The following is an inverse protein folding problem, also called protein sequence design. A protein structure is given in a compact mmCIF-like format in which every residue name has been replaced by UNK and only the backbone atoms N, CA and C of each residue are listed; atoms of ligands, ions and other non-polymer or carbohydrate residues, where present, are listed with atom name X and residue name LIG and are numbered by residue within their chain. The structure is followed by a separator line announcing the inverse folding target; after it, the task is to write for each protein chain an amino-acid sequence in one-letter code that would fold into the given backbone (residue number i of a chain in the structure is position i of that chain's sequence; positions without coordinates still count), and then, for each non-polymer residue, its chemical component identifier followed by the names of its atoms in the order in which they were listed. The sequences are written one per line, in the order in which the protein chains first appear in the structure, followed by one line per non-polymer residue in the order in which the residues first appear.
data_IF_718028191031
#
_entry.id   IF_718028191031
#
_cell.length_a   1.000
_cell.length_b   1.000
_cell.length_c   1.000
_cell.angle_alpha   90.00
_cell.angle_beta   90.00
_cell.angle_gamma   90.00
#
_symmetry.space_group_name_H-M   'P 1'
#
loop_
_entity.id
_entity.type
_entity.pdbx_description
1 polymer ?
#
# COMPACT_ATOMS: atom_id res chain seq x y z
N UNK A 1 -6.00 7.08 33.30
CA UNK A 1 -6.21 8.42 33.11
C UNK A 1 -6.37 8.00 31.60
N UNK A 2 -7.22 8.40 30.65
CA UNK A 2 -7.57 8.63 29.40
C UNK A 2 -7.01 9.57 28.66
N UNK A 3 -5.99 10.27 28.26
CA UNK A 3 -5.70 11.10 27.37
C UNK A 3 -6.21 10.67 25.76
N UNK A 4 -7.54 11.00 25.59
CA UNK A 4 -7.98 11.48 24.46
C UNK A 4 -7.19 12.29 23.61
N UNK A 5 -6.41 11.76 22.37
CA UNK A 5 -5.61 12.57 21.63
C UNK A 5 -5.93 13.91 21.40
N UNK A 6 -5.32 14.73 22.39
CA UNK A 6 -5.54 15.88 22.19
C UNK A 6 -5.05 16.63 20.65
N UNK A 7 -6.48 17.29 20.55
CA UNK A 7 -6.81 17.78 19.24
C UNK A 7 -5.70 18.70 18.41
N UNK A 8 -4.81 19.05 19.39
CA UNK A 8 -4.31 20.48 18.79
C UNK A 8 -2.67 20.38 19.12
N UNK A 9 -1.91 19.36 19.31
CA UNK A 9 -0.59 19.03 19.49
C UNK A 9 0.56 19.99 18.90
N UNK A 10 1.42 20.72 19.18
CA UNK A 10 2.57 21.31 18.63
C UNK A 10 3.39 20.46 17.85
N UNK A 11 3.37 20.86 16.42
CA UNK A 11 4.58 19.82 15.27
C UNK A 11 5.81 20.24 16.21
N UNK A 12 6.38 18.93 16.60
CA UNK A 12 7.59 18.81 16.56
C UNK A 12 8.45 19.47 15.96
N UNK A 13 9.60 19.74 16.51
CA UNK A 13 10.94 19.89 15.80
C UNK A 13 11.68 18.94 14.68
N UNK A 14 11.62 18.93 13.63
CA UNK A 14 12.39 17.89 12.80
C UNK A 14 13.91 18.34 12.96
N UNK A 15 14.54 19.63 13.18
CA UNK A 15 15.56 19.46 13.13
C UNK A 15 16.63 19.17 14.71
N UNK A 16 17.65 18.42 15.13
CA UNK A 16 17.69 18.40 16.03
C UNK A 16 19.12 19.39 16.05
N UNK A 17 19.19 19.98 17.24
CA UNK A 17 20.62 21.36 17.89
C UNK A 17 20.98 20.42 18.94
N UNK A 18 21.66 21.57 19.33
CA UNK A 18 22.12 21.45 20.57
C UNK A 18 21.42 21.27 21.84
N UNK A 19 20.25 21.88 21.83
CA UNK A 19 19.44 21.41 23.08
C UNK A 19 18.26 20.66 22.54
N UNK A 20 17.78 19.96 21.87
CA UNK A 20 16.96 19.25 21.03
C UNK A 20 17.83 18.23 20.73
N UNK A 21 17.38 16.89 20.63
CA UNK A 21 17.31 15.43 20.40
C UNK A 21 15.99 15.01 19.94
N UNK A 22 16.43 14.28 19.16
CA UNK A 22 15.62 13.30 18.16
C UNK A 22 15.30 11.81 19.39
N UNK A 23 14.93 11.74 20.57
CA UNK A 23 14.55 10.84 21.24
C UNK A 23 13.07 10.11 21.19
N UNK A 24 12.79 8.70 22.14
CA UNK A 24 11.75 8.30 21.78
C UNK A 24 10.27 9.01 22.18
N UNK A 25 10.73 10.14 23.06
CA UNK A 25 9.57 11.37 23.53
C UNK A 25 9.21 12.11 22.18
N UNK A 26 10.39 12.57 21.10
CA UNK A 26 10.06 13.25 20.03
C UNK A 26 9.34 12.05 18.90
N UNK A 27 9.28 11.00 18.53
CA UNK A 27 8.51 9.82 18.03
C UNK A 27 7.22 9.67 18.07
N UNK A 28 7.26 9.78 20.09
CA UNK A 28 5.68 9.62 20.73
C UNK A 28 5.04 10.97 19.87
N UNK A 29 5.83 11.99 20.48
CA UNK A 29 4.84 13.26 20.23
C UNK A 29 4.72 13.57 18.41
N UNK A 30 5.48 12.82 17.62
CA UNK A 30 5.17 13.70 16.07
C UNK A 30 4.08 12.61 15.84
N UNK A 31 4.16 11.00 16.48
CA UNK A 31 3.21 10.45 15.74
C UNK A 31 1.54 10.96 16.29
N UNK A 32 1.65 11.50 17.40
CA UNK A 32 0.52 11.86 18.18
C UNK A 32 -0.11 13.22 17.46
N UNK A 33 1.12 13.99 17.14
CA UNK A 33 1.05 15.54 16.10
C UNK A 33 0.18 15.03 14.74
N UNK A 34 0.75 13.54 13.93
CA UNK A 34 0.01 13.09 12.43
C UNK A 34 -1.11 12.51 12.49
N UNK A 35 -1.45 11.83 14.01
CA UNK A 35 -3.05 11.36 14.10
C UNK A 35 -3.68 12.76 14.97
N UNK A 36 -3.04 13.85 15.31
CA UNK A 36 -4.54 15.29 15.42
C UNK A 36 -4.49 15.12 14.52
N UNK A 37 -3.44 15.65 13.16
CA UNK A 37 -3.93 16.07 12.02
C UNK A 37 -4.99 15.49 11.00
N UNK A 38 -4.75 13.75 11.68
CA UNK A 38 -5.68 13.10 10.74
C UNK A 38 -7.48 13.71 11.47
N UNK A 39 -7.62 14.11 12.70
CA UNK A 39 -9.26 14.68 12.59
C UNK A 39 -9.11 16.36 12.42
N UNK A 40 -8.33 16.74 11.01
CA UNK A 40 -9.11 17.87 10.37
C UNK A 40 -10.47 17.51 9.45
N UNK A 41 -11.49 18.86 9.69
CA UNK A 41 -12.42 18.53 8.72
C UNK A 41 -12.07 17.92 7.34
N UNK A 42 -11.17 18.39 6.63
CA UNK A 42 -10.72 17.94 5.01
C UNK A 42 -10.89 16.57 5.47
N UNK A 43 -10.46 15.85 6.45
CA UNK A 43 -9.87 13.96 6.57
C UNK A 43 -11.53 14.26 6.80
N UNK A 44 -12.02 14.28 7.76
CA UNK A 44 -13.78 13.62 8.25
C UNK A 44 -14.84 14.09 6.92
N UNK A 45 -14.27 14.88 5.95
CA UNK A 45 -15.31 14.82 4.68
C UNK A 45 -14.82 13.82 3.66
N UNK A 46 -13.34 13.79 3.59
CA UNK A 46 -12.91 12.62 2.91
C UNK A 46 -13.81 11.33 3.21
N UNK A 47 -13.73 11.15 4.24
CA UNK A 47 -14.31 9.87 5.18
C UNK A 47 -16.01 9.62 4.61
N UNK A 48 -16.65 11.02 5.08
CA UNK A 48 -18.07 10.91 4.88
C UNK A 48 -18.41 10.71 3.65
N UNK A 49 -17.78 11.12 2.73
CA UNK A 49 -17.86 11.06 1.07
C UNK A 49 -17.68 9.59 0.88
N UNK A 50 -16.54 8.93 1.26
CA UNK A 50 -16.12 7.66 1.08
C UNK A 50 -16.94 6.78 1.50
N UNK A 51 -18.18 6.96 2.91
CA UNK A 51 -18.69 6.38 3.08
C UNK A 51 -20.20 6.46 2.47
N UNK A 52 -20.62 7.68 2.40
CA UNK A 52 -22.13 7.89 1.53
C UNK A 52 -21.97 7.04 0.15
N UNK A 53 -20.94 7.13 -0.82
CA UNK A 53 -20.41 6.38 -1.95
C UNK A 53 -20.82 4.62 -1.58
N UNK A 54 -19.87 4.19 -0.34
CA UNK A 54 -19.92 2.83 0.05
C UNK A 54 -21.38 2.60 0.41
N UNK A 55 -22.44 2.86 0.83
CA UNK A 55 -23.53 2.66 0.91
C UNK A 55 -24.58 3.08 -0.27
N UNK A 56 -24.50 3.68 -0.75
CA UNK A 56 -24.72 3.79 -1.98
C UNK A 56 -24.48 2.71 -3.15
N UNK A 57 -23.54 2.16 -2.97
CA UNK A 57 -23.00 1.01 -4.19
C UNK A 57 -23.49 -0.23 -3.26
N UNK A 58 -23.94 -0.38 -2.09
CA UNK A 58 -24.58 -1.43 -1.43
C UNK A 58 -26.10 -1.21 -1.64
N UNK A 59 -26.27 -0.69 -2.38
CA UNK A 59 -28.04 -0.64 -2.41
C UNK A 59 -28.76 0.29 -1.13
N UNK A 60 -28.13 1.09 -0.29
CA UNK A 60 -28.36 1.79 1.05
C UNK A 60 -28.22 3.17 0.61
N UNK A 61 -29.33 3.63 0.05
CA UNK A 61 -29.35 5.21 -0.13
C UNK A 61 -29.66 6.12 0.61
N UNK A 62 -30.52 5.63 1.58
CA UNK A 62 -31.44 6.54 2.30
C UNK A 62 -30.79 6.41 3.51
N UNK A 63 -29.49 7.11 3.68
CA UNK A 63 -28.64 7.40 5.46
C UNK A 63 -28.97 8.51 5.58
N UNK A 64 -28.67 9.83 4.38
CA UNK A 64 -29.02 10.89 5.12
C UNK A 64 -30.42 11.28 5.67
N UNK A 65 -30.60 11.62 7.20
CA UNK A 65 -31.75 11.99 7.57
C UNK A 65 -32.66 13.16 6.79
N UNK A 66 -32.45 13.53 5.92
CA UNK A 66 -32.74 14.75 4.80
C UNK A 66 -33.59 13.81 3.68
N UNK A 67 -32.96 12.62 3.61
CA UNK A 67 -33.67 11.85 2.23
C UNK A 67 -34.85 11.71 3.00
N UNK A 68 -35.10 10.62 4.67
CA UNK A 68 -36.13 10.18 5.33
C UNK A 68 -37.01 10.85 5.52
N UNK A 69 -36.90 11.94 6.21
CA UNK A 69 -37.64 13.03 6.68
C UNK A 69 -38.27 13.82 5.79
N UNK A 70 -37.58 14.59 4.17
CA UNK A 70 -38.23 15.05 2.97
C UNK A 70 -39.35 13.83 2.43
N UNK A 71 -38.86 12.50 2.26
CA UNK A 71 -40.19 11.63 1.83
C UNK A 71 -40.87 11.40 2.84
N UNK A 72 -41.12 10.55 3.92
CA UNK A 72 -41.87 10.64 5.24
C UNK A 72 -43.17 11.64 5.39
N UNK A 73 -42.42 12.77 5.47
CA UNK A 73 -42.87 13.86 6.01
C UNK A 73 -43.35 14.90 5.03
N UNK A 74 -44.72 15.28 5.57
CA UNK A 74 -44.84 16.94 4.86
C UNK A 74 -44.40 17.87 5.48
N UNK A 75 -44.74 18.94 4.29
CA UNK A 75 -44.47 20.53 4.68
C UNK A 75 -44.96 20.68 6.46
N UNK A 76 -45.94 20.07 6.43
CA UNK A 76 -46.49 20.01 7.91
C UNK A 76 -45.87 19.34 9.12
N UNK A 77 -45.28 18.38 8.84
CA UNK A 77 -44.32 17.25 9.45
C UNK A 77 -45.21 16.20 9.95
N UNK A 78 -46.53 15.91 9.07
CA UNK A 78 -47.14 14.47 9.33
C UNK A 78 -46.75 13.72 8.49
N UNK A 79 -46.71 12.39 8.92
CA UNK A 79 -46.58 11.29 8.09
C UNK A 79 -47.31 11.04 6.92
N UNK A 80 -46.32 10.91 5.97
CA UNK A 80 -47.39 10.38 4.53
C UNK A 80 -46.89 8.53 4.05
N UNK A 81 -48.17 8.03 3.97
CA UNK A 81 -47.86 6.78 3.80
C UNK A 81 -47.12 6.47 2.19
N UNK A 82 -46.03 6.39 2.10
CA UNK A 82 -45.53 6.38 0.86
C UNK A 82 -44.85 5.26 0.52
N UNK A 83 -44.51 4.70 -0.53
CA UNK A 83 -44.05 3.45 -0.44
C UNK A 83 -42.54 3.80 -1.31
N UNK A 84 -41.30 3.21 -0.47
CA UNK A 84 -40.04 3.66 -1.16
C UNK A 84 -40.00 3.02 -2.46
N UNK A 85 -39.55 3.03 -3.96
CA UNK A 85 -38.98 2.88 -4.73
C UNK A 85 -37.17 3.20 -4.83
N UNK A 86 -36.02 2.57 -4.75
CA UNK A 86 -35.15 2.89 -4.71
C UNK A 86 -34.87 1.87 -6.28
N UNK A 87 -33.83 2.52 -7.51
CA UNK A 87 -33.03 2.15 -8.15
C UNK A 87 -31.43 2.58 -8.43
N UNK A 88 -30.96 1.57 -7.98
CA UNK A 88 -29.35 1.71 -8.09
C UNK A 88 -28.90 2.04 -9.33
N UNK A 89 -28.77 3.10 -9.85
CA UNK A 89 -27.65 3.47 -10.69
C UNK A 89 -26.45 3.16 -10.27
N UNK A 90 -25.76 3.55 -9.39
CA UNK A 90 -24.60 3.49 -8.90
C UNK A 90 -23.98 2.53 -8.85
N UNK A 91 -24.49 1.23 -8.32
CA UNK A 91 -23.98 -0.07 -8.20
C UNK A 91 -23.63 -0.73 -9.67
N UNK A 92 -24.01 -0.48 -10.65
CA UNK A 92 -24.05 -1.16 -12.07
C UNK A 92 -22.58 -0.01 -12.50
N UNK A 93 -22.44 1.04 -12.24
CA UNK A 93 -21.01 1.63 -12.44
C UNK A 93 -20.15 1.30 -11.76
N UNK A 94 -20.23 1.12 -10.44
CA UNK A 94 -18.85 0.62 -9.51
C UNK A 94 -18.51 -1.33 -9.96
N UNK A 95 -19.73 -1.77 -10.31
CA UNK A 95 -19.31 -3.46 -10.66
C UNK A 95 -18.74 -3.04 -12.17
N UNK A 96 -18.67 -2.38 -13.24
CA UNK A 96 -18.05 -2.04 -14.19
C UNK A 96 -16.59 -1.76 -14.11
N UNK A 97 -16.59 -1.04 -13.07
CA UNK A 97 -15.39 -0.92 -12.74
C UNK A 97 -14.57 -1.79 -12.13
N UNK A 98 -14.70 -2.90 -11.79
CA UNK A 98 -14.70 -4.04 -10.62
C UNK A 98 -14.33 -5.24 -12.03
N UNK A 99 -15.21 -5.07 -12.92
CA UNK A 99 -15.19 -6.27 -13.91
C UNK A 99 -13.97 -5.96 -15.08
N UNK A 100 -13.75 -4.44 -15.31
CA UNK A 100 -12.58 -3.79 -16.07
C UNK A 100 -11.44 -4.37 -15.07
N UNK A 101 -11.75 -4.18 -13.87
CA UNK A 101 -10.56 -4.35 -13.29
C UNK A 101 -9.84 -5.85 -13.39
N UNK A 102 -10.83 -6.75 -13.08
CA UNK A 102 -10.38 -8.32 -12.96
C UNK A 102 -9.76 -8.76 -14.67
N UNK A 103 -10.48 -7.78 -15.55
CA UNK A 103 -10.05 -8.45 -16.85
C UNK A 103 -8.68 -7.69 -17.22
N UNK A 104 -8.11 -6.56 -16.81
CA UNK A 104 -7.01 -6.36 -16.37
C UNK A 104 -5.92 -7.15 -16.45
N UNK A 105 -4.49 -7.09 -17.10
CA UNK A 105 -3.52 -7.81 -16.70
C UNK A 105 -2.56 -6.76 -16.60
N UNK A 106 -1.67 -6.53 -15.18
CA UNK A 106 -0.78 -5.76 -15.01
C UNK A 106 0.63 -6.92 -14.74
N UNK A 107 1.00 -6.44 -16.04
CA UNK A 107 2.81 -7.31 -15.94
C UNK A 107 3.25 -6.30 -15.80
N UNK A 108 3.96 -6.73 -14.79
CA UNK A 108 5.30 -5.73 -14.34
C UNK A 108 6.71 -6.31 -14.60
N UNK A 109 7.16 -5.49 -15.84
CA UNK A 109 8.71 -6.08 -16.11
C UNK A 109 9.40 -5.12 -15.41
N UNK A 110 10.74 -6.13 -14.90
CA UNK A 110 11.85 -5.60 -14.62
C UNK A 110 13.03 -5.14 -15.67
N UNK A 111 13.32 -4.27 -15.42
CA UNK A 111 14.18 -3.36 -16.33
C UNK A 111 15.80 -3.03 -15.71
N UNK A 112 16.76 -3.29 -16.51
CA UNK A 112 18.40 -3.41 -15.94
C UNK A 112 18.55 -1.68 -16.32
N UNK A 113 18.96 -0.96 -15.23
CA UNK A 113 19.41 0.23 -15.80
C UNK A 113 20.66 0.92 -15.73
N UNK A 114 21.56 -0.38 -15.04
CA UNK A 114 23.07 0.01 -14.29
C UNK A 114 23.92 -0.36 -15.79
N UNK A 115 24.86 0.63 -15.50
CA UNK A 115 26.28 0.01 -16.85
C UNK A 115 26.58 -1.21 -16.68
N UNK A 116 26.98 -1.67 -15.42
CA UNK A 116 27.37 -2.98 -15.34
C UNK A 116 27.08 -4.37 -15.95
N UNK A 117 25.41 -4.26 -16.21
CA UNK A 117 24.42 -4.72 -16.97
C UNK A 117 24.82 -4.72 -18.97
N UNK A 118 25.39 -3.51 -18.95
CA UNK A 118 26.12 -3.78 -20.30
C UNK A 118 27.64 -4.86 -19.93
N UNK A 119 28.20 -4.14 -19.19
CA UNK A 119 29.53 -5.15 -18.95
C UNK A 119 29.54 -6.69 -19.11
N UNK A 120 28.39 -7.44 -18.68
CA UNK A 120 28.25 -8.33 -18.25
C UNK A 120 27.65 -9.23 -19.62
N UNK A 121 26.80 -7.88 -20.31
CA UNK A 121 26.10 -8.34 -21.68
C UNK A 121 27.56 -8.46 -23.16
N UNK A 122 28.30 -7.65 -22.64
CA UNK A 122 29.78 -7.46 -23.39
C UNK A 122 30.72 -8.79 -22.96
N UNK A 123 31.06 -9.28 -21.86
CA UNK A 123 31.62 -10.24 -21.52
C UNK A 123 30.87 -11.43 -21.98
N UNK A 124 29.88 -11.31 -21.66
CA UNK A 124 29.10 -13.09 -22.36
C UNK A 124 29.08 -13.06 -24.48
N UNK A 125 29.26 -11.75 -25.02
CA UNK A 125 29.02 -11.92 -25.75
C UNK A 125 30.50 -12.38 -26.63
N UNK A 126 31.22 -11.60 -25.77
CA UNK A 126 32.88 -11.41 -26.37
C UNK A 126 33.23 -13.22 -25.84
N UNK A 127 32.69 -14.03 -24.82
CA UNK A 127 32.63 -15.27 -25.09
C UNK A 127 32.11 -16.19 -26.19
N UNK A 128 30.90 -15.58 -26.68
CA UNK A 128 30.24 -16.31 -27.62
C UNK A 128 31.02 -16.07 -28.94
N UNK A 129 31.70 -14.77 -29.36
CA UNK A 129 32.50 -15.01 -30.42
C UNK A 129 33.76 -15.48 -30.49
N UNK A 130 34.93 -15.62 -28.97
CA UNK A 130 35.39 -16.59 -28.71
C UNK A 130 35.17 -17.98 -29.04
N UNK A 131 34.02 -19.11 -29.25
CA UNK A 131 33.40 -19.40 -29.07
C UNK A 131 33.49 -19.95 -30.77
N UNK A 132 32.60 -19.07 -31.47
CA UNK A 132 32.36 -19.00 -32.91
C UNK A 132 33.98 -18.88 -33.42
N UNK A 133 34.99 -18.07 -33.43
CA UNK A 133 36.52 -18.06 -33.84
C UNK A 133 37.16 -19.61 -33.64
N UNK A 134 36.94 -20.52 -32.28
CA UNK A 134 37.30 -21.97 -32.30
C UNK A 134 36.26 -22.74 -33.21
N UNK A 135 35.25 -22.48 -33.32
CA UNK A 135 34.04 -23.15 -34.62
C UNK A 135 34.15 -23.26 -36.21
N UNK A 136 34.99 -21.84 -36.21
CA UNK A 136 35.56 -21.73 -37.38
C UNK A 136 36.65 -22.64 -37.35
N UNK A 137 37.47 -23.07 -36.52
CA UNK A 137 38.59 -23.39 -36.74
C UNK A 137 38.23 -25.23 -36.88
N UNK A 138 37.55 -25.56 -36.03
CA UNK A 138 36.99 -27.09 -36.28
C UNK A 138 35.59 -26.78 -36.52
N UNK A 139 35.19 -27.36 -37.81
CA UNK A 139 33.67 -27.85 -37.80
C UNK A 139 32.76 -28.74 -37.17
N UNK A 140 33.65 -29.59 -36.40
CA UNK A 140 33.09 -30.41 -35.44
C UNK A 140 32.32 -30.14 -34.30
N UNK A 141 33.21 -28.79 -33.85
CA UNK A 141 33.28 -28.43 -32.61
C UNK A 141 31.88 -27.19 -32.65
N UNK A 142 31.64 -26.76 -33.69
CA UNK A 142 30.37 -25.66 -34.30
C UNK A 142 28.91 -26.93 -33.44
N UNK A 143 28.86 -28.45 -34.14
CA UNK A 143 28.09 -28.97 -34.06
C UNK A 143 27.79 -29.47 -32.56
N UNK A 144 28.76 -29.55 -31.98
CA UNK A 144 28.75 -30.24 -30.54
C UNK A 144 28.48 -28.60 -29.43
N UNK A 145 28.51 -27.87 -29.91
CA UNK A 145 28.25 -26.48 -29.33
C UNK A 145 26.92 -25.95 -29.43
N UNK A 146 26.61 -26.51 -30.73
CA UNK A 146 24.86 -26.35 -31.08
C UNK A 146 24.02 -27.29 -30.27
N UNK A 147 24.83 -28.64 -30.39
CA UNK A 147 23.73 -30.06 -29.46
C UNK A 147 23.69 -29.62 -28.00
N UNK A 148 24.54 -28.88 -27.34
CA UNK A 148 24.69 -28.29 -26.09
C UNK A 148 24.03 -26.87 -26.09
N UNK A 149 23.43 -26.53 -26.74
CA UNK A 149 22.30 -25.29 -26.81
C UNK A 149 23.14 -23.99 -26.95
N UNK A 150 24.29 -23.95 -27.20
CA UNK A 150 25.15 -22.56 -27.66
C UNK A 150 25.13 -22.22 -28.92
N UNK A 151 24.49 -21.07 -29.00
CA UNK A 151 23.67 -20.21 -30.52
C UNK A 151 24.99 -19.74 -30.96
N UNK A 152 25.99 -20.37 -32.17
CA UNK A 152 27.26 -20.06 -32.65
C UNK A 152 26.43 -19.71 -33.71
N UNK A 153 26.61 -18.96 -34.76
CA UNK A 153 26.33 -18.49 -36.13
C UNK A 153 27.56 -18.99 -37.14
N UNK A 154 27.49 -19.16 -38.40
CA UNK A 154 28.50 -19.11 -39.11
C UNK A 154 29.77 -18.02 -39.13
N UNK A 155 29.08 -16.72 -39.05
CA UNK A 155 29.77 -15.58 -39.23
C UNK A 155 29.49 -14.75 -37.58
N UNK A 156 30.67 -13.85 -37.32
CA UNK A 156 30.88 -12.78 -36.11
C UNK A 156 29.60 -12.13 -35.75
N UNK A 157 28.92 -11.76 -37.14
CA UNK A 157 27.86 -11.10 -37.08
C UNK A 157 26.54 -11.82 -36.78
N UNK A 158 26.56 -12.85 -37.52
CA UNK A 158 25.12 -13.89 -37.00
C UNK A 158 25.41 -14.38 -35.61
N UNK A 159 26.24 -14.59 -35.05
CA UNK A 159 26.47 -14.77 -33.65
C UNK A 159 26.02 -13.59 -32.98
N UNK A 160 26.42 -12.90 -33.06
CA UNK A 160 25.82 -11.41 -32.26
C UNK A 160 24.22 -11.37 -32.45
N UNK A 161 23.98 -11.75 -33.88
CA UNK A 161 22.49 -11.26 -34.04
C UNK A 161 21.15 -12.36 -33.48
N UNK A 162 22.01 -13.52 -32.88
CA UNK A 162 21.73 -14.56 -32.48
C UNK A 162 21.76 -14.13 -30.91
N UNK A 163 23.04 -13.71 -30.71
CA UNK A 163 22.69 -13.18 -29.15
C UNK A 163 21.66 -12.52 -28.69
N UNK A 164 21.82 -11.48 -29.37
CA UNK A 164 20.91 -10.04 -29.20
C UNK A 164 19.42 -10.65 -29.21
N UNK A 165 19.01 -11.56 -29.79
CA UNK A 165 17.30 -12.15 -30.08
C UNK A 165 17.38 -13.53 -28.14
N UNK A 166 18.54 -13.61 -27.95
CA UNK A 166 17.92 -15.10 -26.91
C UNK A 166 18.86 -14.65 -25.53
N UNK A 167 19.95 -13.22 -25.64
CA UNK A 167 20.29 -12.75 -24.33
C UNK A 167 19.27 -12.15 -23.36
N UNK A 168 19.06 -12.61 -22.47
CA UNK A 168 18.21 -12.00 -21.43
C UNK A 168 19.13 -11.98 -19.77
N UNK A 169 18.96 -11.17 -19.58
CA UNK A 169 19.75 -10.82 -18.38
C UNK A 169 19.30 -11.95 -17.23
N UNK A 170 20.49 -12.84 -16.47
CA UNK A 170 20.26 -13.43 -15.47
C UNK A 170 19.28 -12.72 -13.87
N UNK A 171 19.72 -11.08 -13.86
CA UNK A 171 19.00 -10.57 -13.15
C UNK A 171 17.42 -10.34 -13.42
N UNK A 172 16.97 -9.74 -14.47
CA UNK A 172 15.86 -9.94 -14.98
C UNK A 172 14.98 -10.39 -15.07
N UNK A 173 15.76 -11.72 -15.69
CA UNK A 173 15.23 -12.96 -15.34
C UNK A 173 14.55 -13.37 -13.87
N UNK A 174 15.36 -13.44 -12.96
CA UNK A 174 15.83 -13.31 -11.62
C UNK A 174 14.18 -12.73 -10.98
N UNK A 175 14.49 -11.29 -11.06
CA UNK A 175 13.17 -10.47 -10.57
C UNK A 175 12.24 -10.62 -11.36
N UNK A 176 12.17 -10.98 -13.05
CA UNK A 176 10.83 -11.20 -12.95
C UNK A 176 9.93 -12.48 -12.15
N UNK A 177 11.16 -13.30 -11.84
CA UNK A 177 11.18 -14.31 -11.27
C UNK A 177 10.00 -14.03 -9.87
N UNK A 178 10.76 -13.04 -9.40
CA UNK A 178 10.54 -13.23 -7.51
C UNK A 178 9.25 -11.87 -8.42
N UNK A 179 8.93 -11.08 -8.76
CA UNK A 179 7.35 -10.20 -8.88
C UNK A 179 6.63 -10.92 -8.97
N UNK A 180 6.75 -12.54 -9.72
CA UNK A 180 5.35 -13.34 -9.76
C UNK A 180 5.61 -14.27 -8.70
N UNK A 181 6.16 -14.56 -8.17
CA UNK A 181 6.08 -14.91 -6.93
C UNK A 181 5.62 -14.09 -6.00
N UNK A 182 6.18 -13.25 -5.35
CA UNK A 182 5.32 -11.96 -4.55
C UNK A 182 3.92 -11.96 -5.00
N UNK A 183 3.60 -11.93 -6.46
CA UNK A 183 1.97 -11.57 -6.62
C UNK A 183 1.32 -12.86 -6.53
N UNK A 184 1.81 -14.31 -6.18
CA UNK A 184 1.25 -15.27 -6.46
C UNK A 184 0.74 -15.52 -4.64
N UNK A 185 1.86 -15.10 -3.93
CA UNK A 185 1.84 -15.64 -1.99
C UNK A 185 0.78 -14.96 -2.16
N UNK A 186 0.83 -13.03 -2.49
CA UNK A 186 -0.54 -11.98 -2.14
C UNK A 186 -1.47 -12.28 -2.53
N UNK A 187 -2.05 -13.22 -3.12
CA UNK A 187 -3.18 -13.45 -4.08
C UNK A 187 -3.55 -11.53 -4.44
N UNK A 188 -2.53 -10.57 -5.29
CA UNK A 188 -2.98 -9.28 -5.65
C UNK A 188 -3.84 -9.30 -6.77
N UNK A 189 -4.16 -10.60 -7.32
CA UNK A 189 -5.42 -10.46 -8.21
C UNK A 189 -6.60 -10.27 -7.44
N UNK A 190 -6.75 -10.70 -6.65
CA UNK A 190 -8.02 -10.52 -5.51
C UNK A 190 -8.33 -9.07 -4.60
N UNK A 191 -7.46 -8.49 -4.42
CA UNK A 191 -6.77 -6.92 -3.92
C UNK A 191 -6.81 -6.60 -4.97
N UNK A 192 -6.92 -6.35 -6.30
CA UNK A 192 -7.24 -5.38 -7.16
C UNK A 192 -8.38 -5.44 -7.48
N UNK A 193 -9.18 -6.15 -7.00
CA UNK A 193 -11.11 -5.87 -7.28
C UNK A 193 -11.29 -4.94 -6.05
N UNK A 194 -10.66 -5.54 -5.15
CA UNK A 194 -10.80 -4.70 -3.64
C UNK A 194 -10.99 -3.18 -3.96
N UNK A 195 -9.57 -3.01 -4.36
CA UNK A 195 -8.78 -1.44 -4.76
C UNK A 195 -9.67 -0.91 -5.95
N UNK A 196 -10.02 -1.28 -6.65
CA UNK A 196 -10.61 -0.43 -7.89
C UNK A 196 -12.17 -0.51 -7.18
N UNK A 197 -12.83 -0.88 -6.57
CA UNK A 197 -13.77 -0.51 -6.08
C UNK A 197 -13.74 0.68 -4.64
N UNK A 198 -12.57 0.79 -4.47
CA UNK A 198 -12.04 1.99 -3.37
C UNK A 198 -11.75 3.15 -4.50
N UNK A 199 -10.98 2.51 -5.48
CA UNK A 199 -11.08 3.73 -6.48
C UNK A 199 -11.93 4.39 -6.75
N UNK A 200 -12.99 3.36 -7.35
CA UNK A 200 -14.51 4.13 -7.58
C UNK A 200 -15.42 4.60 -6.50
N UNK A 201 -14.98 4.42 -5.06
CA UNK A 201 -16.07 5.24 -4.08
C UNK A 201 -15.41 5.98 -2.76
N UNK A 202 -13.83 5.66 -3.33
CA UNK A 202 -12.87 7.41 -2.18
C UNK A 202 -11.87 7.78 -3.14
N UNK A 203 -11.90 7.58 -4.56
CA UNK A 203 -10.44 7.87 -5.58
C UNK A 203 -9.28 7.64 -4.84
N UNK A 204 -9.21 6.64 -4.47
CA UNK A 204 -7.94 6.03 -3.63
C UNK A 204 -8.05 5.13 -3.48
N UNK A 205 -6.83 3.61 -3.73
CA UNK A 205 -7.14 2.80 -3.43
C UNK A 205 -5.46 2.59 -2.39
N UNK A 206 -5.22 2.19 -1.40
CA UNK A 206 -4.06 1.95 -0.50
C UNK A 206 -4.02 0.23 -0.53
N UNK A 207 -2.82 0.12 -0.52
CA UNK A 207 -1.73 -1.26 -0.34
C UNK A 207 -0.63 -1.22 0.70
N UNK A 208 -0.73 -1.43 1.84
CA UNK A 208 0.55 -1.63 2.73
C UNK A 208 1.01 -3.04 2.42
N UNK A 209 2.99 -2.99 2.26
CA UNK A 209 3.70 -3.92 2.12
C UNK A 209 3.67 -4.08 3.98
N UNK A 210 4.33 -5.47 4.08
CA UNK A 210 3.86 -5.87 5.71
C UNK A 210 5.11 -7.48 5.57
N UNK A 211 6.04 -7.31 6.24
CA UNK A 211 6.63 -8.24 6.98
C UNK A 211 6.01 -9.24 7.43
N UNK A 212 5.67 -10.97 7.32
CA UNK A 212 5.45 -12.07 7.75
C UNK A 212 6.04 -13.15 7.29
N UNK A 213 6.42 -14.33 8.37
CA UNK A 213 6.59 -15.44 7.76
C UNK A 213 7.61 -15.53 7.08
N UNK A 214 9.28 -14.42 7.15
CA UNK A 214 9.96 -14.36 5.99
C UNK A 214 10.27 -13.44 4.58
N UNK A 215 8.58 -13.77 4.34
CA UNK A 215 8.12 -13.18 2.92
C UNK A 215 7.35 -11.48 3.15
N UNK A 216 7.48 -10.76 2.05
CA UNK A 216 6.86 -9.32 2.00
C UNK A 216 5.43 -9.64 1.62
N UNK A 217 4.77 -9.47 2.78
CA UNK A 217 2.92 -9.70 2.26
C UNK A 217 2.76 -8.24 2.25
N UNK A 218 1.20 -8.86 0.93
CA UNK A 218 0.37 -6.93 0.91
C UNK A 218 -0.58 -6.89 1.65
N UNK A 219 -1.08 -5.95 2.53
CA UNK A 219 -2.73 -6.03 2.86
C UNK A 219 -2.90 -4.52 2.13
N UNK A 220 -4.51 -4.76 1.75
CA UNK A 220 -5.58 -3.54 1.66
C UNK A 220 -5.94 -2.74 2.81
N UNK A 221 -5.66 -1.70 2.99
CA UNK A 221 -6.25 -0.65 3.75
C UNK A 221 -7.25 -0.05 3.23
N UNK A 222 -8.50 0.40 4.38
CA UNK A 222 -9.84 0.89 3.52
C UNK A 222 -9.55 2.26 4.19
N UNK A 223 -10.49 3.18 2.84
CA UNK A 223 -10.21 4.40 2.98
C UNK A 223 -10.63 5.23 4.19
N UNK A 224 -11.28 4.45 4.83
CA UNK A 224 -11.93 5.09 6.22
C UNK A 224 -11.18 4.76 7.42
N UNK A 225 -9.89 3.73 6.74
CA UNK A 225 -8.82 3.09 8.17
C UNK A 225 -7.28 3.87 7.58
N UNK A 226 -7.46 4.88 7.35
CA UNK A 226 -6.40 5.39 6.07
C UNK A 226 -6.35 6.91 6.01
N UNK A 227 -5.12 7.65 6.62
CA UNK A 227 -5.36 8.87 6.19
C UNK A 227 -3.69 9.40 6.30
N UNK A 228 -4.34 11.10 5.76
CA UNK A 228 -2.86 11.73 4.40
C UNK A 228 -2.74 12.96 4.99
N UNK A 229 -1.38 13.45 4.79
CA UNK A 229 -1.51 15.00 4.52
C UNK A 229 -2.19 15.57 3.32
N UNK A 230 -3.24 16.32 3.76
CA UNK A 230 -4.36 17.26 2.60
C UNK A 230 -3.42 17.87 2.20
N UNK A 231 -2.37 17.99 2.07
CA UNK A 231 -1.74 19.31 1.31
C UNK A 231 -0.89 18.43 0.40
N UNK A 232 -1.05 17.50 0.05
CA UNK A 232 -0.49 16.75 -0.92
C UNK A 232 -0.98 17.11 -1.87
N UNK A 233 -0.28 17.38 -2.98
CA UNK A 233 -0.87 17.77 -4.65
C UNK A 233 -0.57 16.55 -5.72
N UNK A 234 0.62 15.81 -5.36
CA UNK A 234 0.71 14.47 -6.31
C UNK A 234 -0.06 13.53 -6.36
N UNK A 235 -0.53 13.09 -7.25
CA UNK A 235 -1.39 11.74 -7.56
C UNK A 235 -1.41 10.39 -6.65
N UNK A 236 0.16 10.45 -6.19
CA UNK A 236 0.42 9.39 -5.84
C UNK A 236 1.30 9.74 -4.61
N UNK A 237 1.08 10.81 -4.56
CA UNK A 237 0.94 10.96 -2.43
C UNK A 237 2.61 11.07 -2.08
N UNK A 238 3.57 11.23 -3.32
CA UNK A 238 5.08 11.61 -3.16
C UNK A 238 5.73 12.76 -2.79
N UNK A 239 4.45 13.81 -2.00
CA UNK A 239 5.03 15.17 -1.50
C UNK A 239 4.32 14.74 0.06
N UNK A 240 3.54 13.87 0.24
CA UNK A 240 3.33 14.22 1.56
C UNK A 240 4.08 14.13 2.65
N UNK A 241 3.55 14.57 3.70
CA UNK A 241 4.69 14.77 4.45
C UNK A 241 4.55 13.43 5.54
N UNK A 242 3.38 12.79 5.76
CA UNK A 242 3.02 12.24 6.76
C UNK A 242 2.13 11.29 6.24
N UNK A 243 1.57 10.01 6.40
CA UNK A 243 0.34 9.35 6.50
C UNK A 243 0.20 8.63 7.73
N UNK A 244 -1.11 8.27 7.91
CA UNK A 244 -1.31 6.92 8.79
C UNK A 244 -2.09 6.19 8.37
N UNK A 245 -2.59 5.12 9.45
CA UNK A 245 -3.70 3.95 9.05
C UNK A 245 -3.58 3.39 10.35
N UNK A 246 -5.01 2.74 10.93
CA UNK A 246 -5.25 2.40 12.16
C UNK A 246 -5.59 0.69 11.42
N UNK A 247 -5.68 -0.13 12.19
CA UNK A 247 -6.32 -1.32 12.35
C UNK A 247 -6.73 -2.04 13.65
N UNK A 248 -7.97 -2.95 13.73
CA UNK A 248 -7.81 -3.84 14.83
C UNK A 248 -7.21 -4.73 15.37
N UNK A 249 -6.32 -4.72 16.25
CA UNK A 249 -5.28 -6.16 16.52
C UNK A 249 -6.03 -6.60 18.06
N UNK A 250 -5.77 -7.80 17.92
CA UNK A 250 -5.91 -8.86 19.45
C UNK A 250 -4.77 -8.37 20.15
N UNK A 251 -4.68 -8.11 21.02
CA UNK A 251 -3.55 -8.12 22.24
C UNK A 251 -2.16 -9.36 21.93
N UNK A 252 -2.62 -10.68 21.91
CA UNK A 252 -1.55 -11.43 21.16
C UNK A 252 -0.99 -10.98 20.31
N UNK A 253 -1.84 -10.63 18.67
CA UNK A 253 -1.18 -10.12 17.80
C UNK A 253 -0.27 -8.65 17.65
N UNK A 254 -0.42 -8.00 18.93
CA UNK A 254 -0.04 -6.89 19.28
C UNK A 254 1.18 -7.21 19.78
N UNK A 255 1.51 -8.53 20.93
CA UNK A 255 3.01 -8.97 21.80
C UNK A 255 3.58 -9.65 20.13
N UNK A 256 3.02 -10.04 19.10
CA UNK A 256 3.71 -11.03 18.26
C UNK A 256 4.58 -10.17 17.38
N UNK A 257 3.83 -8.99 16.98
CA UNK A 257 4.03 -7.94 16.23
C UNK A 257 5.40 -7.10 16.96
N UNK A 258 5.16 -6.45 18.20
CA UNK A 258 5.79 -5.73 18.90
C UNK A 258 6.39 -6.05 20.26
N UNK A 259 7.14 -7.08 20.35
CA UNK A 259 7.58 -7.75 21.09
C UNK A 259 8.80 -6.87 22.24
N UNK A 260 9.69 -5.88 21.42
CA UNK A 260 10.63 -5.45 22.05
C UNK A 260 10.16 -3.96 22.42
N UNK A 261 9.29 -3.43 22.36
CA UNK A 261 8.51 -1.95 22.15
C UNK A 261 7.29 -1.98 22.99
N UNK A 262 7.26 -2.99 24.39
CA UNK A 262 5.98 -3.08 25.07
C UNK A 262 6.45 -3.76 26.04
N UNK A 263 6.79 -2.60 27.34
CA UNK A 263 7.15 -2.93 28.88
C UNK A 263 5.62 -3.55 29.51
N UNK A 264 6.13 -4.11 30.17
CA UNK A 264 5.00 -5.10 31.38
C UNK A 264 3.97 -3.97 31.29
N UNK A 265 3.99 -2.50 31.82
CA UNK A 265 2.81 -1.84 32.36
C UNK A 265 2.03 -1.51 30.77
N UNK A 266 2.76 -1.64 29.58
CA UNK A 266 2.03 -1.26 28.43
C UNK A 266 1.11 -2.61 28.24
N UNK A 267 1.74 -3.93 28.23
CA UNK A 267 0.84 -5.16 27.80
C UNK A 267 -0.29 -5.11 29.09
N UNK A 268 0.12 -4.90 30.88
CA UNK A 268 -1.21 -4.65 31.42
C UNK A 268 -1.92 -3.80 31.13
N UNK A 269 -1.78 -2.73 30.49
CA UNK A 269 -2.64 -1.42 30.25
C UNK A 269 -3.51 -1.79 29.01
N UNK A 270 -2.85 -2.46 28.17
CA UNK A 270 -3.97 -2.86 26.89
C UNK A 270 -4.34 -4.13 27.17
N UNK A 271 -4.36 -4.71 28.08
CA UNK A 271 -5.46 -6.58 28.92
C UNK A 271 -6.55 -5.16 29.34
N UNK A 272 -6.17 -4.20 30.11
CA UNK A 272 -6.79 -3.61 30.74
C UNK A 272 -7.96 -3.01 29.92
N UNK A 273 -7.48 -2.04 28.54
CA UNK A 273 -8.18 -1.91 27.83
C UNK A 273 -9.29 -2.44 27.35
N UNK A 274 -9.06 -4.09 26.81
CA UNK A 274 -9.75 -5.04 26.58
C UNK A 274 -10.85 -5.34 27.25
N UNK A 275 -10.54 -5.93 28.68
CA UNK A 275 -11.00 -6.21 29.35
C UNK A 275 -12.40 -4.92 29.80
N UNK A 276 -12.32 -4.01 29.37
CA UNK A 276 -12.99 -2.78 30.07
C UNK A 276 -13.63 -1.93 28.91
N UNK A 277 -13.64 -2.38 27.57
CA UNK A 277 -13.81 -2.40 26.40
C UNK A 277 -15.08 -2.31 26.09
N UNK A 278 -16.11 -1.32 25.94
CA UNK A 278 -17.30 -1.91 25.26
C UNK A 278 -17.36 -2.79 23.75
N UNK A 279 -18.30 -3.60 23.86
CA UNK A 279 -18.41 -4.62 22.62
C UNK A 279 -18.02 -3.18 21.00
N UNK A 280 -18.62 -2.32 21.09
CA UNK A 280 -18.79 -1.63 20.28
C UNK A 280 -18.35 -0.08 20.81
N UNK A 281 -17.24 0.22 19.76
CA UNK A 281 -16.63 1.89 19.80
C UNK A 281 -16.57 2.46 18.46
N UNK A 282 -17.10 3.67 18.63
CA UNK A 282 -16.73 4.89 17.78
C UNK A 282 -15.56 4.90 17.44
N UNK A 283 -15.20 5.01 16.30
CA UNK A 283 -13.90 5.18 15.75
C UNK A 283 -14.06 5.75 14.00
N UNK A 284 -13.37 6.88 14.14
CA UNK A 284 -12.98 7.67 12.80
C UNK A 284 -14.82 8.12 12.44
N UNK A 285 -15.79 8.01 13.37
CA UNK A 285 -17.08 8.27 13.01
C UNK A 285 -18.15 7.17 12.82
N UNK A 286 -17.69 5.92 13.04
CA UNK A 286 -18.07 4.53 12.80
C UNK A 286 -18.05 3.65 13.79
N UNK A 287 -19.14 2.73 13.88
CA UNK A 287 -19.08 2.04 14.81
C UNK A 287 -18.47 0.28 14.65
N UNK A 288 -17.48 0.19 15.30
CA UNK A 288 -16.78 -0.92 15.30
C UNK A 288 -16.84 -1.83 16.24
N UNK A 289 -17.26 -3.68 16.11
CA UNK A 289 -17.03 -4.22 16.81
C UNK A 289 -15.75 -4.23 17.31
N UNK A 290 -15.45 -4.00 18.15
CA UNK A 290 -13.87 -3.85 19.39
C UNK A 290 -13.74 -4.86 20.05
N UNK A 291 -14.89 -5.76 20.18
CA UNK A 291 -15.12 -7.00 21.37
C UNK A 291 -13.18 -7.71 21.32
N UNK A 292 -12.77 -7.98 22.36
CA UNK A 292 -11.28 -8.37 22.60
C UNK A 292 -9.91 -7.35 21.27
N UNK A 293 -11.05 -6.70 21.02
CA UNK A 293 -9.15 -6.12 20.05
C UNK A 293 -9.15 -4.17 20.25
N UNK A 294 -7.90 -4.11 19.71
CA UNK A 294 -7.36 -2.39 20.68
C UNK A 294 -6.99 -2.36 18.93
N UNK A 295 -7.69 -0.61 18.73
CA UNK A 295 -7.26 0.07 17.77
C UNK A 295 -5.94 0.43 17.82
N UNK A 296 -5.16 -0.07 16.81
CA UNK A 296 -3.64 0.18 16.57
C UNK A 296 -3.67 1.41 15.97
N UNK A 297 -2.74 2.79 16.03
CA UNK A 297 -2.27 3.56 14.79
C UNK A 297 -1.14 3.69 14.77
N UNK A 298 -0.73 3.32 13.12
CA UNK A 298 0.70 3.65 12.82
C UNK A 298 0.85 4.52 11.64
N UNK A 299 1.69 5.60 12.49
CA UNK A 299 1.90 6.59 11.79
C UNK A 299 3.18 7.39 11.22
N UNK A 300 3.84 7.13 10.03
CA UNK A 300 4.87 7.36 9.27
C UNK A 300 4.54 8.98 8.75
N UNK A 301 6.07 9.34 8.82
CA UNK A 301 6.63 10.56 8.49
C UNK A 301 7.69 10.72 7.87
N UNK A 302 7.86 11.80 7.19
CA UNK A 302 9.59 12.45 6.26
C UNK A 302 9.98 12.80 7.49
N UNK A 303 11.62 12.72 7.93
CA UNK A 303 12.47 13.21 8.80
C UNK A 303 13.68 13.81 8.20
N UNK A 304 14.25 14.66 9.15
CA UNK A 304 15.31 15.41 8.39
C UNK A 304 16.66 14.36 9.33
N UNK A 305 17.20 13.66 8.48
CA UNK A 305 18.90 12.80 9.34
C UNK A 305 19.59 14.33 9.29
N UNK A 306 20.25 15.09 10.35
CA UNK A 306 21.33 15.28 10.20
C UNK A 306 22.95 14.43 10.26
N UNK A 307 23.58 14.37 8.80
CA UNK A 307 24.78 13.62 8.85
C UNK A 307 25.64 14.52 9.05
N UNK A 308 26.96 14.11 9.58
CA UNK A 308 28.36 14.72 9.99
C UNK A 308 28.67 15.10 9.25
N UNK A 309 27.95 15.20 7.62
CA UNK A 309 28.52 16.42 5.84
C UNK A 309 27.66 17.03 5.83
N UNK A 310 26.32 17.19 6.42
CA UNK A 310 25.15 18.24 5.72
C UNK A 310 24.08 17.90 6.01
N UNK A 311 22.49 18.03 6.13
CA UNK A 311 21.59 18.05 5.97
C UNK A 311 21.04 16.99 4.74
N UNK A 312 20.50 15.78 4.94
CA UNK A 312 19.93 15.06 3.75
C UNK A 312 17.84 15.18 4.14
N UNK A 313 17.13 15.56 3.29
CA UNK A 313 15.62 15.04 3.51
C UNK A 313 15.72 13.21 2.84
N UNK A 314 14.82 12.26 3.72
CA UNK A 314 15.04 11.32 3.57
C UNK A 314 12.92 10.64 3.80
#
# INVERSE_FOLDING_TARGET
MIYLIASRQQKPNRIETAEYSKDVKYHTEYGRWVMGNANSQKHHEFVHKYRINLEFYKNNQWILPEDSEAFMLDESGQDRHRIRVTKNYIQPMVEQYRGNAERMRFDMKVYNISPLARSRRDKDLAKLKNYNIGAQVNPGFREHLNDNGIPVGQNTAETESKFDNIYTDKFVVAGNRLMKSVAEINNLNSHKIQLATDLACAGIGVMKPYPHGGDWMFKRVAPDQWGFDTTAQSDILKDSEFFWEWDLMSPTTIYEQYPWQLETIDRSSIESYVANSAAHSFITNKDFDVNGKVPVYTAKWRDAIVDTFGLRIK
#
